data_IF_467812623417
#
_entry.id   IF_467812623417
#
_cell.length_a   1.000
_cell.length_b   1.000
_cell.length_c   1.000
_cell.angle_alpha   90.00
_cell.angle_beta   90.00
_cell.angle_gamma   90.00
#
_symmetry.space_group_name_H-M   'P 1'
#
loop_
_entity.id
_entity.type
_entity.pdbx_description
1 polymer ?
#
# COMPACT_ATOMS: atom_id res chain seq x y z
N UNK A 1 -0.17 -18.26 -5.58
CA UNK A 1 -1.34 -17.59 -6.61
C UNK A 1 -1.54 -16.83 -7.87
N UNK A 2 -1.00 -15.73 -7.83
CA UNK A 2 -1.49 -14.86 -9.31
C UNK A 2 0.15 -15.50 -9.79
N UNK A 3 1.10 -15.22 -8.91
CA UNK A 3 2.25 -15.40 -9.88
C UNK A 3 2.87 -16.33 -10.19
N UNK A 4 2.57 -17.93 -9.25
CA UNK A 4 2.28 -18.78 -10.05
C UNK A 4 1.74 -19.27 -10.87
N UNK A 5 0.60 -18.43 -11.50
CA UNK A 5 -0.20 -18.40 -13.07
C UNK A 5 0.96 -17.64 -13.74
N UNK A 6 1.32 -16.81 -13.67
CA UNK A 6 2.24 -15.80 -14.49
C UNK A 6 3.69 -15.41 -14.64
N UNK A 7 4.16 -16.65 -14.66
CA UNK A 7 5.69 -16.74 -14.97
C UNK A 7 6.29 -16.48 -13.78
N UNK A 8 5.99 -17.00 -12.44
CA UNK A 8 6.57 -16.26 -11.39
C UNK A 8 6.71 -14.48 -11.40
N UNK A 9 5.68 -13.46 -12.12
CA UNK A 9 5.57 -12.40 -11.84
C UNK A 9 4.84 -11.94 -10.89
N UNK A 10 5.16 -11.04 -10.20
CA UNK A 10 4.16 -10.33 -9.39
C UNK A 10 3.13 -9.43 -10.07
N UNK A 11 1.71 -9.33 -9.39
CA UNK A 11 0.81 -8.58 -10.07
C UNK A 11 1.32 -7.56 -10.23
N UNK A 12 0.77 -6.66 -11.48
CA UNK A 12 1.11 -5.13 -11.71
C UNK A 12 0.58 -4.37 -10.59
N UNK A 13 1.70 -3.32 -10.21
CA UNK A 13 0.87 -2.44 -8.90
C UNK A 13 1.21 -1.05 -9.79
N UNK A 14 0.13 -0.46 -10.88
CA UNK A 14 0.37 0.02 -11.17
C UNK A 14 -0.32 1.70 -10.43
N UNK A 15 0.08 2.89 -10.62
CA UNK A 15 -0.81 3.92 -9.58
C UNK A 15 -0.81 5.09 -11.16
N UNK A 16 -2.10 5.68 -10.90
CA UNK A 16 -2.93 7.01 -11.59
C UNK A 16 -3.45 6.22 -12.61
N UNK A 17 -4.63 6.98 -13.60
CA UNK A 17 -5.69 6.58 -14.04
C UNK A 17 -5.67 5.72 -14.92
N UNK A 18 -4.65 5.29 -15.91
CA UNK A 18 -4.39 4.09 -16.96
C UNK A 18 -3.55 2.95 -16.82
N UNK A 19 -3.41 2.78 -15.80
CA UNK A 19 -2.29 1.72 -15.50
C UNK A 19 -2.28 0.72 -15.01
N UNK A 20 -2.54 -0.69 -16.06
CA UNK A 20 -3.14 -2.03 -14.97
C UNK A 20 -2.31 -2.46 -13.65
N UNK A 21 -4.01 -2.84 -12.85
CA UNK A 21 -3.11 -2.95 -11.25
C UNK A 21 -4.16 -4.26 -11.05
N UNK A 22 -3.44 -4.41 -9.60
CA UNK A 22 -4.20 -5.33 -8.68
C UNK A 22 -5.65 -4.92 -8.70
N UNK A 23 -5.78 -3.66 -8.23
CA UNK A 23 -7.10 -2.96 -8.52
C UNK A 23 -6.89 -2.03 -9.19
N UNK A 24 -8.29 -1.19 -9.96
CA UNK A 24 -7.82 0.10 -10.49
C UNK A 24 -8.56 1.21 -9.68
N UNK A 25 -9.17 2.59 -10.06
CA UNK A 25 -9.76 3.66 -9.78
C UNK A 25 -8.78 4.41 -8.63
N UNK A 26 -9.16 5.95 -9.28
CA UNK A 26 -8.78 6.72 -8.69
C UNK A 26 -9.76 7.00 -7.54
N UNK A 27 -9.51 6.74 -6.00
CA UNK A 27 -10.70 6.70 -5.20
C UNK A 27 -11.26 8.03 -4.95
N UNK A 28 -10.61 9.85 -5.54
CA UNK A 28 -10.89 10.68 -5.34
C UNK A 28 -12.41 11.35 -5.12
N UNK A 29 -13.46 10.48 -5.55
CA UNK A 29 -15.02 11.08 -5.86
C UNK A 29 -15.47 10.37 -5.03
N UNK A 30 -16.55 10.85 -3.88
CA UNK A 30 -17.72 9.63 -3.58
C UNK A 30 -18.57 8.60 -4.25
N UNK A 31 -18.45 8.75 -5.64
CA UNK A 31 -18.85 7.85 -7.46
C UNK A 31 -17.54 6.91 -7.03
N UNK A 32 -16.26 7.29 -7.04
CA UNK A 32 -15.71 6.04 -7.06
C UNK A 32 -15.53 5.40 -5.96
N UNK A 33 -15.34 5.83 -4.93
CA UNK A 33 -15.22 5.18 -3.37
C UNK A 33 -16.34 3.99 -3.10
N UNK A 34 -17.21 4.42 -4.19
CA UNK A 34 -18.24 3.36 -4.41
C UNK A 34 -18.32 2.45 -5.78
N UNK A 35 -17.87 2.06 -6.29
CA UNK A 35 -17.56 1.89 -7.73
C UNK A 35 -16.93 0.66 -7.54
N UNK A 36 -17.43 -0.97 -7.52
CA UNK A 36 -16.96 -2.06 -7.01
C UNK A 36 -16.71 -2.58 -8.87
N UNK A 37 -16.88 -1.96 -9.71
CA UNK A 37 -16.03 -2.23 -11.40
C UNK A 37 -14.69 -1.58 -10.78
N UNK A 38 -14.09 -0.90 -10.21
CA UNK A 38 -12.72 -0.63 -9.90
C UNK A 38 -11.78 -1.74 -9.45
N UNK A 39 -13.16 -3.18 -8.88
CA UNK A 39 -12.10 -4.36 -8.11
C UNK A 39 -12.40 -5.45 -8.73
N UNK A 40 -13.02 -5.26 -10.18
CA UNK A 40 -13.69 -6.37 -10.79
C UNK A 40 -12.87 -6.41 -12.27
N UNK A 41 -12.28 -7.74 -12.40
CA UNK A 41 -11.92 -8.01 -13.59
C UNK A 41 -12.85 -7.47 -15.03
N UNK A 42 -12.30 -6.87 -16.18
CA UNK A 42 -10.71 -6.91 -16.52
C UNK A 42 -9.57 -5.96 -15.82
N UNK A 43 -10.07 -5.19 -14.96
CA UNK A 43 -9.59 -3.80 -14.22
C UNK A 43 -9.10 -4.00 -13.09
N UNK A 44 -9.53 -5.12 -12.14
CA UNK A 44 -8.66 -5.57 -11.01
C UNK A 44 -7.97 -7.13 -11.27
N UNK A 45 -6.87 -7.19 -11.74
CA UNK A 45 -6.16 -8.76 -11.93
C UNK A 45 -6.62 -9.69 -10.77
N UNK A 46 -6.65 -9.24 -9.50
CA UNK A 46 -6.51 -9.92 -8.50
C UNK A 46 -7.93 -10.85 -8.52
N UNK A 47 -9.46 -9.67 -8.98
CA UNK A 47 -10.79 -10.73 -8.77
C UNK A 47 -11.37 -12.16 -9.50
N UNK A 48 -9.95 -12.31 -10.62
CA UNK A 48 -10.24 -13.52 -11.18
C UNK A 48 -10.00 -14.85 -10.03
N UNK A 49 -9.24 -14.78 -9.17
CA UNK A 49 -8.71 -15.21 -8.06
C UNK A 49 -9.62 -15.36 -6.92
N UNK A 50 -10.06 -14.29 -6.39
CA UNK A 50 -11.39 -14.00 -5.57
C UNK A 50 -12.05 -12.82 -5.33
N UNK A 51 -13.71 -13.22 -5.45
CA UNK A 51 -14.52 -12.36 -6.03
C UNK A 51 -15.05 -12.14 -5.14
N UNK A 52 -14.51 -12.52 -3.65
CA UNK A 52 -15.14 -11.66 -2.52
C UNK A 52 -14.48 -10.40 -2.20
N UNK A 53 -15.75 -9.55 -2.31
CA UNK A 53 -15.66 -7.95 -1.74
C UNK A 53 -14.78 -7.68 -0.45
N UNK A 54 -15.25 -8.70 0.51
CA UNK A 54 -14.74 -7.71 1.96
C UNK A 54 -13.18 -8.28 1.91
N UNK A 55 -12.34 -8.82 1.24
CA UNK A 55 -11.01 -8.74 1.41
C UNK A 55 -10.36 -7.28 0.79
N UNK A 56 -11.12 -6.91 0.22
CA UNK A 56 -10.86 -5.24 -0.62
C UNK A 56 -10.60 -4.89 0.51
N UNK A 57 -11.45 -4.75 2.03
CA UNK A 57 -11.69 -3.86 2.55
C UNK A 57 -11.82 -4.58 3.97
N UNK A 58 -10.69 -3.82 5.23
CA UNK A 58 -10.85 -3.95 6.65
C UNK A 58 -12.35 -3.77 7.13
N UNK A 59 -12.76 -4.72 7.53
CA UNK A 59 -13.70 -4.75 8.96
C UNK A 59 -13.69 -3.45 9.44
N UNK A 60 -12.38 -3.23 9.93
CA UNK A 60 -11.91 -1.67 11.13
C UNK A 60 -12.10 -0.43 10.20
N UNK A 61 -12.31 -0.51 9.03
CA UNK A 61 -12.73 0.32 8.02
C UNK A 61 -14.32 0.91 7.97
N UNK A 62 -14.19 2.38 9.03
CA UNK A 62 -15.85 2.46 8.89
C UNK A 62 -16.01 3.68 7.89
N UNK A 63 -15.26 3.96 7.14
CA UNK A 63 -15.12 5.19 5.92
C UNK A 63 -16.08 5.26 4.83
N UNK A 64 -16.84 6.12 4.74
CA UNK A 64 -18.11 5.93 3.90
C UNK A 64 -18.25 7.47 3.12
N UNK A 65 -18.45 7.18 1.80
CA UNK A 65 -18.61 7.94 0.59
C UNK A 65 -19.96 9.10 0.85
N UNK A 66 -20.22 9.94 0.26
CA UNK A 66 -21.42 10.52 0.28
C UNK A 66 -22.05 11.19 -0.89
N UNK A 67 -23.04 9.74 -1.35
CA UNK A 67 -23.84 10.20 -2.90
C UNK A 67 -24.90 10.62 -2.66
N UNK A 68 -25.76 11.91 -3.65
CA UNK A 68 -26.93 12.37 -2.89
C UNK A 68 -27.46 12.54 -1.61
N UNK A 69 -26.92 12.52 -0.95
CA UNK A 69 -27.67 12.70 0.62
C UNK A 69 -26.78 11.67 1.57
N UNK A 70 -26.80 10.09 0.38
CA UNK A 70 -26.86 9.31 1.48
C UNK A 70 -25.50 8.43 1.70
N UNK A 71 -25.11 7.77 2.57
CA UNK A 71 -23.90 7.63 2.66
C UNK A 71 -23.48 6.08 2.60
N UNK A 72 -22.36 5.72 2.02
CA UNK A 72 -22.45 4.47 1.31
C UNK A 72 -21.26 4.14 1.55
N UNK A 73 -20.65 2.85 1.94
CA UNK A 73 -19.17 2.05 2.43
C UNK A 73 -18.39 2.32 1.51
N UNK A 74 -17.18 3.08 1.55
CA UNK A 74 -16.05 2.63 0.50
C UNK A 74 -15.58 1.73 0.20
N UNK A 75 -15.40 0.94 -0.92
CA UNK A 75 -15.37 -0.06 -1.61
C UNK A 75 -13.79 -1.21 -1.02
N UNK A 76 -13.18 0.12 -0.61
CA UNK A 76 -11.54 -0.89 -0.27
C UNK A 76 -10.56 0.44 0.51
N UNK A 77 -10.11 -0.24 1.27
CA UNK A 77 -9.28 0.02 2.38
C UNK A 77 -7.50 -0.17 2.34
N UNK A 78 -7.20 -1.27 1.76
CA UNK A 78 -6.05 -2.39 1.06
C UNK A 78 -5.49 -1.34 0.39
N UNK A 79 -4.01 -0.86 0.24
CA UNK A 79 -3.39 -0.90 -0.39
C UNK A 79 -1.97 -1.90 -0.48
N UNK A 80 -1.61 -1.94 -1.63
CA UNK A 80 -0.30 -2.76 -2.11
C UNK A 80 1.18 -1.65 -2.21
N UNK A 81 1.99 -3.15 -1.49
CA UNK A 81 3.68 -1.91 -0.99
C UNK A 81 3.88 -1.68 -2.90
N UNK A 82 4.01 -0.82 -2.58
CA UNK A 82 4.97 0.59 -3.80
C UNK A 82 5.76 -0.47 -4.81
N UNK A 83 6.83 -1.25 -3.44
CA UNK A 83 7.89 -1.71 -4.82
C UNK A 83 8.01 -3.25 -5.08
N UNK A 84 6.64 -3.75 -5.00
CA UNK A 84 5.63 -5.20 -5.30
C UNK A 84 5.34 -4.78 -6.52
N UNK A 85 5.96 -5.14 -7.80
CA UNK A 85 5.77 -4.75 -9.38
C UNK A 85 4.96 -3.18 -9.36
N UNK A 86 5.46 -1.93 -8.59
CA UNK A 86 5.15 -0.77 -8.92
C UNK A 86 5.25 -0.01 -9.98
N UNK A 87 4.49 0.37 -10.93
CA UNK A 87 4.75 1.46 -11.97
C UNK A 87 4.43 3.10 -11.44
N UNK A 88 5.07 3.82 -10.67
CA UNK A 88 5.19 5.08 -10.26
C UNK A 88 6.29 5.68 -10.88
N UNK A 89 5.96 7.55 -10.57
CA UNK A 89 6.82 8.16 -10.74
C UNK A 89 8.22 8.05 -9.46
N UNK A 90 7.63 7.46 -8.74
CA UNK A 90 8.52 7.07 -7.51
C UNK A 90 9.31 6.20 -7.87
N UNK A 91 8.81 5.11 -8.29
CA UNK A 91 9.78 3.63 -8.28
C UNK A 91 10.90 4.10 -9.48
N UNK A 92 10.43 5.30 -10.01
CA UNK A 92 11.72 5.26 -11.34
C UNK A 92 12.62 6.79 -10.71
N UNK A 93 12.12 7.21 -9.31
CA UNK A 93 13.38 8.12 -8.99
C UNK A 93 14.18 7.07 -8.49
N UNK A 94 13.48 6.13 -7.85
CA UNK A 94 14.60 4.92 -6.54
C UNK A 94 15.05 4.05 -7.35
N UNK A 95 14.75 4.65 -8.47
CA UNK A 95 14.97 2.87 -9.32
C UNK A 95 16.72 2.17 -9.59
N UNK A 96 17.68 3.80 -9.20
CA UNK A 96 19.07 3.48 -8.85
C UNK A 96 19.39 2.96 -7.28
N UNK A 97 18.88 3.01 -6.80
CA UNK A 97 19.40 3.17 -5.21
C UNK A 97 18.35 1.83 -4.42
N UNK A 98 17.19 1.74 -5.09
CA UNK A 98 16.28 0.69 -3.95
C UNK A 98 15.82 -0.52 -5.12
N UNK A 99 15.75 -1.70 -5.17
CA UNK A 99 14.87 -2.18 -5.87
C UNK A 99 13.14 -2.51 -5.94
N UNK A 100 12.88 -2.42 -6.65
CA UNK A 100 11.34 -2.70 -7.12
C UNK A 100 10.88 -4.42 -7.23
N UNK A 101 10.70 -5.13 -6.76
CA UNK A 101 10.42 -6.37 -7.33
C UNK A 101 9.71 -6.75 -7.84
N UNK A 102 9.83 -7.82 -9.21
CA UNK A 102 8.98 -7.85 -10.34
C UNK A 102 8.62 -9.08 -10.39
N UNK A 103 9.50 -10.02 -9.37
CA UNK A 103 9.10 -11.49 -9.32
C UNK A 103 9.00 -11.95 -7.74
N UNK A 104 8.59 -13.04 -7.67
CA UNK A 104 8.32 -13.37 -6.30
C UNK A 104 9.32 -14.10 -5.81
N UNK A 105 10.31 -14.91 -6.87
CA UNK A 105 11.32 -15.44 -6.63
C UNK A 105 12.60 -13.98 -6.50
N UNK A 106 12.30 -12.64 -6.91
CA UNK A 106 13.46 -11.65 -7.06
C UNK A 106 13.52 -10.93 -5.08
N UNK A 107 12.01 -11.56 -4.00
CA UNK A 107 11.95 -10.60 -3.14
C UNK A 107 12.68 -11.14 -2.13
N UNK A 108 14.05 -10.19 -1.21
CA UNK A 108 14.89 -10.23 -0.58
C UNK A 108 14.02 -10.86 0.54
N UNK A 109 14.51 -11.84 1.61
CA UNK A 109 13.69 -11.76 2.70
C UNK A 109 11.86 -11.69 2.91
N UNK A 110 11.70 -12.46 2.42
CA UNK A 110 9.92 -12.89 2.13
C UNK A 110 9.23 -12.20 3.71
N UNK A 111 9.71 -12.71 4.48
CA UNK A 111 9.28 -12.59 5.42
C UNK A 111 9.06 -11.01 6.35
N UNK A 112 10.47 -10.38 6.02
CA UNK A 112 10.47 -9.11 6.22
C UNK A 112 9.65 -7.85 5.11
N UNK A 113 8.84 -8.39 4.15
CA UNK A 113 8.92 -7.71 2.91
C UNK A 113 6.95 -7.80 2.60
N UNK A 114 6.22 -6.59 3.49
CA UNK A 114 4.84 -6.91 3.13
C UNK A 114 4.09 -6.05 1.56
N UNK A 115 3.13 -6.83 1.62
CA UNK A 115 2.66 -7.09 0.44
C UNK A 115 1.30 -6.23 0.26
N UNK A 116 0.44 -6.58 1.35
CA UNK A 116 -0.81 -5.54 1.60
C UNK A 116 -0.90 -4.64 3.08
N UNK A 117 -1.15 -3.83 3.18
CA UNK A 117 -1.17 -2.84 4.33
C UNK A 117 -2.97 -2.51 3.83
N UNK A 118 -3.14 -1.73 5.20
CA UNK A 118 -4.72 -0.97 5.57
C UNK A 118 -4.09 0.36 5.10
N UNK A 119 -4.89 1.40 4.87
CA UNK A 119 -4.04 2.44 4.40
C UNK A 119 -4.99 3.12 4.88
N UNK A 120 -4.80 4.68 5.14
CA UNK A 120 -5.31 5.68 6.19
C UNK A 120 -6.17 6.17 5.24
N UNK A 121 -7.81 6.44 5.47
CA UNK A 121 -9.00 6.82 5.33
C UNK A 121 -8.54 8.03 4.17
N UNK A 122 -7.99 9.19 4.37
CA UNK A 122 -8.24 10.28 3.91
C UNK A 122 -6.85 10.39 3.01
N UNK A 123 -5.89 9.27 2.80
CA UNK A 123 -4.60 9.11 1.57
C UNK A 123 -4.91 7.74 0.87
N UNK A 124 -6.00 7.12 1.10
CA UNK A 124 -6.18 5.83 0.03
C UNK A 124 -6.92 6.37 -1.49
N UNK A 125 -5.81 6.38 -2.29
CA UNK A 125 -6.56 6.46 -3.70
C UNK A 125 -6.75 5.37 -4.42
N UNK A 126 -5.49 4.86 -4.94
CA UNK A 126 -5.08 4.36 -6.56
C UNK A 126 -4.70 2.69 -5.97
N UNK A 127 -4.35 2.36 -4.63
CA UNK A 127 -4.03 1.25 -4.47
C UNK A 127 -2.56 0.36 -4.46
N UNK A 128 -1.57 2.09 -4.91
CA UNK A 128 -0.55 1.96 -4.65
C UNK A 128 0.00 2.70 -3.10
N UNK A 129 0.62 1.89 -2.35
CA UNK A 129 1.12 2.55 -1.03
C UNK A 129 2.73 3.11 -1.21
N UNK A 130 2.76 4.61 -1.39
CA UNK A 130 4.04 4.95 -1.41
C UNK A 130 4.82 5.51 0.12
N UNK A 131 5.81 4.92 0.41
CA UNK A 131 6.45 4.49 1.22
C UNK A 131 8.26 5.41 0.92
N UNK A 132 8.46 6.78 1.08
CA UNK A 132 9.65 7.09 1.10
C UNK A 132 10.62 6.34 1.41
N UNK A 133 11.51 5.62 0.78
CA UNK A 133 12.47 4.85 1.27
C UNK A 133 14.06 5.72 1.41
N UNK A 134 13.85 6.83 0.16
CA UNK A 134 15.18 7.99 0.30
C UNK A 134 15.04 9.31 0.99
N UNK A 135 13.72 8.99 1.65
CA UNK A 135 13.41 10.63 3.19
C UNK A 135 13.58 9.95 4.52
N UNK A 136 13.88 11.08 5.27
CA UNK A 136 14.27 10.55 6.47
C UNK A 136 12.82 11.06 7.29
N UNK A 137 12.58 9.82 7.97
CA UNK A 137 11.13 10.09 8.88
C UNK A 137 9.68 10.64 8.20
N UNK A 138 9.89 11.08 7.13
CA UNK A 138 8.37 11.42 6.29
C UNK A 138 7.59 10.56 5.39
N UNK A 139 6.59 10.67 5.65
CA UNK A 139 5.87 9.61 5.31
C UNK A 139 4.94 9.90 3.92
N UNK A 140 4.67 9.25 2.86
CA UNK A 140 4.67 9.12 1.74
C UNK A 140 3.16 9.17 1.36
N UNK A 141 2.18 8.03 1.63
CA UNK A 141 0.99 7.44 2.34
C UNK A 141 1.20 7.57 3.54
N UNK A 142 0.36 7.58 3.97
CA UNK A 142 -0.48 7.39 5.43
C UNK A 142 -0.76 6.00 5.67
N UNK A 143 -0.75 4.82 6.75
CA UNK A 143 -0.79 3.63 7.27
C UNK A 143 -2.40 4.53 7.82
N UNK A 144 -3.12 3.29 7.81
CA UNK A 144 -4.69 3.25 8.35
C UNK A 144 -3.64 3.04 10.40
N UNK A 145 -5.09 3.68 11.31
CA UNK A 145 -4.37 4.03 12.85
C UNK A 145 -5.84 2.92 13.49
N UNK A 146 -7.14 2.30 12.75
CA UNK A 146 -8.45 2.43 13.39
C UNK A 146 -7.89 0.57 14.02
N UNK A 147 -7.22 0.09 13.81
CA UNK A 147 -6.93 -1.16 14.65
C UNK A 147 -6.34 -0.34 16.07
N UNK A 148 -7.15 0.49 16.86
CA UNK A 148 -6.58 1.17 18.22
C UNK A 148 -4.94 1.93 17.81
N UNK A 149 -4.95 2.68 16.85
CA UNK A 149 -3.67 2.96 16.89
C UNK A 149 -2.60 2.21 15.81
N UNK A 150 -3.29 1.06 15.09
CA UNK A 150 -2.35 -0.03 14.65
C UNK A 150 -3.10 -0.26 13.08
N UNK A 151 -2.17 -1.04 12.17
CA UNK A 151 -2.72 -1.41 11.16
C UNK A 151 -2.36 -2.36 10.92
N UNK A 152 -3.23 -3.10 9.91
CA UNK A 152 -2.82 -4.76 9.77
C UNK A 152 -1.82 -4.57 8.17
N UNK A 153 -0.95 -6.02 8.34
CA UNK A 153 -0.12 -6.44 7.29
C UNK A 153 0.30 -7.83 6.64
N UNK A 154 0.14 -8.19 5.76
CA UNK A 154 0.60 -9.34 5.19
C UNK A 154 2.05 -9.51 4.00
N UNK A 155 2.74 -10.61 4.49
CA UNK A 155 3.87 -10.28 4.06
C UNK A 155 4.24 -11.44 3.21
N UNK A 156 5.42 -11.38 2.28
CA UNK A 156 5.57 -12.20 1.24
C UNK A 156 5.95 -14.08 1.50
N UNK A 157 5.97 -13.83 2.40
CA UNK A 157 5.71 -15.67 2.69
C UNK A 157 4.52 -16.06 3.13
N UNK A 158 3.61 -15.28 3.08
CA UNK A 158 2.19 -15.41 3.13
C UNK A 158 1.44 -15.29 4.74
N UNK A 159 2.53 -14.51 5.77
CA UNK A 159 2.09 -14.32 7.31
C UNK A 159 1.35 -12.95 7.06
N UNK A 160 0.82 -13.14 8.68
CA UNK A 160 0.07 -11.47 8.64
C UNK A 160 0.22 -10.99 10.38
N UNK A 161 0.59 -9.67 10.30
CA UNK A 161 1.01 -8.95 11.60
C UNK A 161 0.12 -7.87 11.61
N UNK A 162 -0.01 -7.27 12.79
CA UNK A 162 -0.62 -6.23 13.39
C UNK A 162 0.58 -5.24 13.68
N UNK A 163 0.87 -4.04 13.32
CA UNK A 163 1.64 -2.85 13.93
C UNK A 163 1.42 -1.93 14.85
N UNK A 164 1.53 -1.97 15.88
CA UNK A 164 0.99 -0.47 16.91
C UNK A 164 1.82 0.84 16.17
N UNK A 165 1.50 2.00 15.84
CA UNK A 165 2.24 3.19 15.16
C UNK A 165 2.48 3.44 16.94
N UNK A 166 3.06 4.07 16.57
CA UNK A 166 4.17 5.67 18.07
C UNK A 166 3.80 7.06 17.83
N UNK A 167 3.82 7.47 16.74
CA UNK A 167 4.27 8.52 16.34
C UNK A 167 2.94 9.65 16.41
N UNK A 168 2.94 10.81 16.68
CA UNK A 168 1.97 11.67 16.84
C UNK A 168 1.01 11.88 15.65
N UNK A 169 1.85 11.97 14.35
CA UNK A 169 1.37 12.38 13.33
C UNK A 169 0.66 11.13 12.79
N UNK A 170 1.63 9.67 12.81
CA UNK A 170 0.75 8.31 12.14
C UNK A 170 -0.56 8.35 12.84
N UNK A 171 -0.52 8.38 14.42
CA UNK A 171 -1.87 8.14 14.98
C UNK A 171 -3.19 9.27 14.91
N UNK A 172 -2.97 9.99 13.94
CA UNK A 172 -3.76 11.11 13.80
C UNK A 172 -4.89 10.70 12.99
N UNK A 173 -5.94 10.92 13.07
CA UNK A 173 -7.32 10.39 12.68
C UNK A 173 -7.70 11.36 11.33
N UNK A 174 -6.53 12.04 11.22
CA UNK A 174 -6.79 13.02 9.72
C UNK A 174 -5.35 13.59 9.32
N UNK A 175 -5.55 13.09 7.68
CA UNK A 175 -4.00 13.65 7.55
C UNK A 175 -3.55 14.72 8.14
N UNK A 176 -2.47 15.43 8.38
CA UNK A 176 -1.43 16.14 8.64
C UNK A 176 -1.16 16.40 7.48
N UNK A 177 -0.72 17.85 7.13
CA UNK A 177 0.42 18.68 6.20
C UNK A 177 2.05 17.93 6.33
N UNK A 178 2.45 17.00 5.54
CA UNK A 178 3.83 16.66 5.77
C UNK A 178 4.09 15.73 6.73
N UNK A 179 3.24 15.01 7.15
CA UNK A 179 3.28 13.69 8.37
C UNK A 179 4.52 12.97 8.42
N UNK A 180 5.09 13.50 9.36
CA UNK A 180 6.54 12.58 10.34
C UNK A 180 6.26 11.25 11.19
N UNK A 181 7.16 10.18 11.06
CA UNK A 181 7.19 8.85 11.87
C UNK A 181 8.40 8.69 12.14
N UNK A 182 9.16 9.59 13.06
CA UNK A 182 10.32 8.90 13.43
C UNK A 182 10.33 7.85 14.02
N UNK A 183 9.62 7.36 14.31
CA UNK A 183 9.83 5.66 15.09
C UNK A 183 8.40 4.73 14.09
N UNK A 184 8.06 5.28 13.55
CA UNK A 184 6.84 4.12 12.33
C UNK A 184 7.36 4.44 11.07
N UNK A 185 8.13 5.54 10.64
CA UNK A 185 8.46 5.65 8.93
C UNK A 185 9.52 4.52 8.87
N UNK A 186 10.72 4.25 9.87
CA UNK A 186 11.64 3.52 9.85
C UNK A 186 11.39 2.38 9.59
N UNK A 187 10.21 1.60 10.42
CA UNK A 187 9.73 0.25 10.67
C UNK A 187 9.28 -0.20 9.11
N UNK A 188 8.40 0.68 8.38
CA UNK A 188 7.84 0.70 7.35
C UNK A 188 8.79 0.46 5.77
N UNK A 189 10.17 1.66 6.38
CA UNK A 189 10.75 1.63 4.85
C UNK A 189 11.80 0.00 5.08
N UNK A 190 11.88 -0.29 5.48
CA UNK A 190 12.97 -1.85 5.97
C UNK A 190 11.53 -3.20 5.77
N UNK A 191 10.40 -2.74 5.41
CA UNK A 191 9.63 -3.70 4.99
C UNK A 191 8.70 -3.50 3.90
N UNK A 192 9.13 -2.20 2.74
CA UNK A 192 9.00 -1.95 1.74
C UNK A 192 9.80 -2.05 0.79
N UNK A 193 11.08 -2.35 0.91
CA UNK A 193 12.32 -2.51 -0.07
C UNK A 193 13.19 -2.69 0.38
N UNK A 194 14.36 -2.98 -0.12
CA UNK A 194 15.83 -2.87 0.16
C UNK A 194 16.72 -1.78 -0.80
N UNK A 195 18.17 -1.55 -0.24
CA UNK A 195 18.86 -0.33 -1.35
C UNK A 195 19.56 -1.72 -1.95
N UNK A 196 19.95 -1.25 -3.06
CA UNK A 196 20.61 -2.12 -4.25
C UNK A 196 22.24 -2.16 -3.82
N UNK A 197 22.46 -1.24 -2.82
CA UNK A 197 24.05 -1.06 -2.51
C UNK A 197 24.04 -1.73 -0.90
N UNK A 198 24.78 -2.76 -0.71
CA UNK A 198 24.75 -3.46 0.79
C UNK A 198 25.20 -2.51 1.66
N UNK A 199 25.97 -1.44 1.39
CA UNK A 199 26.82 -0.64 1.89
C UNK A 199 25.64 1.10 2.15
N UNK A 200 24.73 1.15 1.71
CA UNK A 200 24.05 1.91 2.30
C UNK A 200 23.53 1.78 3.50
N UNK A 201 23.43 3.19 4.19
CA UNK A 201 22.96 3.26 5.82
C UNK A 201 21.11 2.98 5.26
N UNK A 202 21.14 2.14 6.61
CA UNK A 202 19.67 1.79 5.45
C UNK A 202 18.81 0.74 7.32
N UNK A 203 17.67 1.66 7.11
CA UNK A 203 16.69 2.54 7.17
C UNK A 203 17.66 3.94 6.98
N UNK A 204 16.95 4.74 6.53
CA UNK A 204 17.79 6.20 6.35
C UNK A 204 17.39 7.38 7.76
N UNK A 205 18.81 7.68 8.07
CA UNK A 205 18.64 8.44 9.77
C UNK A 205 18.78 9.76 9.42
N UNK A 206 17.98 10.44 10.07
CA UNK A 206 18.89 11.68 10.47
C UNK A 206 20.64 11.67 10.95
N UNK A 207 21.27 12.59 10.53
CA UNK A 207 22.65 12.92 10.28
C UNK A 207 22.31 13.66 11.90
#
# INVERSE_FOLDING_TARGET
MYADDNEDKLVPNGCCGDQVGWVEGWLRTPQDGTNITHLMAPKGLLWNYNQSLGIYKCPADRSKSKIGGQSFPRIRSMSMNGCMNGNSWYTKEISRTHYTFRKLSSIIEPAEKYVFLDEHPDAIDDGYHLTFVNRVNTWGNMPANYHNGAAGFSFSDGHAEVHKWRDPDTLSKTIVSSPMGPNDVPWIQIRTTEPIDDSAVWPPRAN
#
